data_IF_670999011269
#
_entry.id   IF_670999011269
#
_cell.length_a   1.000
_cell.length_b   1.000
_cell.length_c   1.000
_cell.angle_alpha   90.00
_cell.angle_beta   90.00
_cell.angle_gamma   90.00
#
_symmetry.space_group_name_H-M   'P 1'
#
loop_
_entity.id
_entity.type
_entity.pdbx_description
1 polymer ?
#
# COMPACT_ATOMS: atom_id res chain seq x y z
N UNK A 1 -7.20 -7.48 -23.77
CA UNK A 1 -7.44 -6.52 -23.55
C UNK A 1 -8.07 -5.31 -22.32
N UNK A 2 -9.56 -5.51 -22.97
CA UNK A 2 -10.71 -5.16 -21.86
C UNK A 2 -10.76 -5.66 -20.39
N UNK A 3 -10.72 -7.48 -20.63
CA UNK A 3 -10.68 -7.88 -19.04
C UNK A 3 -9.25 -7.63 -18.17
N UNK A 4 -8.33 -7.49 -18.77
CA UNK A 4 -6.89 -6.74 -17.88
C UNK A 4 -7.51 -5.37 -17.43
N UNK A 5 -7.98 -4.22 -18.44
CA UNK A 5 -8.13 -2.87 -18.33
C UNK A 5 -9.36 -3.11 -16.90
N UNK A 6 -10.48 -3.67 -17.18
CA UNK A 6 -11.02 -3.77 -16.05
C UNK A 6 -10.78 -4.25 -15.05
N UNK A 7 -9.99 -5.21 -14.75
CA UNK A 7 -9.43 -5.62 -13.42
C UNK A 7 -8.38 -4.55 -13.07
N UNK A 8 -7.36 -3.91 -13.87
CA UNK A 8 -6.81 -2.77 -13.31
C UNK A 8 -7.53 -1.30 -12.96
N UNK A 9 -8.40 -0.84 -13.35
CA UNK A 9 -9.56 0.05 -13.17
C UNK A 9 -10.08 -0.15 -11.09
N UNK A 10 -10.98 -1.62 -11.44
CA UNK A 10 -11.22 -1.76 -10.09
C UNK A 10 -10.23 -2.39 -9.13
N UNK A 11 -9.06 -2.04 -9.52
CA UNK A 11 -7.84 -2.73 -8.14
C UNK A 11 -7.95 -0.88 -8.20
N UNK A 12 -7.57 0.08 -8.88
CA UNK A 12 -7.01 1.88 -8.78
C UNK A 12 -8.40 1.68 -7.96
N UNK A 13 -9.63 1.76 -8.02
CA UNK A 13 -10.77 2.22 -7.71
C UNK A 13 -11.01 1.88 -5.75
N UNK A 14 -10.90 0.29 -5.71
CA UNK A 14 -10.78 -0.02 -4.61
C UNK A 14 -9.59 0.54 -3.48
N UNK A 15 -8.13 0.50 -4.20
CA UNK A 15 -6.88 1.17 -3.24
C UNK A 15 -6.87 2.65 -3.51
N UNK A 16 -7.80 3.36 -3.92
CA UNK A 16 -8.63 5.21 -3.61
C UNK A 16 -9.13 5.17 -2.91
N UNK A 17 -10.33 3.95 -2.28
CA UNK A 17 -11.36 3.72 -1.51
C UNK A 17 -10.33 3.22 0.13
N UNK A 18 -9.76 2.36 -0.08
CA UNK A 18 -9.32 1.40 0.95
C UNK A 18 -7.87 2.10 1.67
N UNK A 19 -7.05 2.74 1.00
CA UNK A 19 -5.85 2.82 1.79
C UNK A 19 -5.59 4.04 2.57
N UNK A 20 -6.14 5.47 2.27
CA UNK A 20 -6.22 6.32 3.58
C UNK A 20 -6.63 5.51 5.06
N UNK A 21 -8.00 4.94 4.84
CA UNK A 21 -8.09 4.24 6.51
C UNK A 21 -6.41 3.13 6.83
N UNK A 22 -6.41 2.40 5.85
CA UNK A 22 -5.37 1.23 6.06
C UNK A 22 -3.96 2.32 6.61
N UNK A 23 -3.74 3.16 6.17
CA UNK A 23 -2.41 3.90 6.80
C UNK A 23 -2.90 4.80 7.99
N UNK A 24 -4.22 5.26 8.55
CA UNK A 24 -4.11 5.90 9.59
C UNK A 24 -4.38 4.40 10.83
N UNK A 25 -4.95 3.45 10.17
CA UNK A 25 -5.21 2.26 10.96
C UNK A 25 -3.69 1.49 11.49
N UNK A 26 -2.31 1.42 10.18
CA UNK A 26 -1.24 0.79 10.46
C UNK A 26 -0.42 2.43 11.48
N UNK A 27 -0.90 3.79 11.16
CA UNK A 27 0.16 4.18 12.24
C UNK A 27 -0.88 4.03 13.52
N UNK A 28 -2.35 4.26 13.58
CA UNK A 28 -2.92 4.18 15.23
C UNK A 28 -2.16 3.20 15.90
N UNK A 29 -1.71 1.48 15.01
CA UNK A 29 -1.62 0.30 15.72
C UNK A 29 -0.54 0.12 16.28
N UNK A 30 0.28 0.98 15.84
CA UNK A 30 2.18 1.27 16.52
C UNK A 30 1.76 2.35 17.60
N UNK A 31 1.41 3.33 16.93
CA UNK A 31 1.05 4.31 18.57
C UNK A 31 0.42 3.75 19.52
N UNK A 32 -0.47 2.86 19.45
CA UNK A 32 -1.23 2.14 20.40
C UNK A 32 -0.63 0.91 21.27
N UNK A 33 0.29 0.26 20.67
CA UNK A 33 1.38 -0.55 21.23
C UNK A 33 2.07 0.16 21.90
N UNK A 34 2.89 1.50 21.63
CA UNK A 34 3.83 2.25 22.02
C UNK A 34 3.67 2.54 23.31
N UNK A 35 2.08 3.27 23.55
CA UNK A 35 1.41 3.42 24.95
C UNK A 35 1.80 4.83 25.31
N UNK A 36 2.57 5.71 24.77
CA UNK A 36 3.69 6.62 25.33
C UNK A 36 3.06 8.12 25.17
N UNK A 37 1.76 8.15 24.51
CA UNK A 37 1.48 9.23 23.64
C UNK A 37 0.73 9.54 24.66
N UNK A 38 0.76 10.78 25.05
CA UNK A 38 -0.64 12.12 25.41
C UNK A 38 -1.58 12.12 24.74
N UNK A 39 -2.66 12.64 25.38
CA UNK A 39 -3.86 12.86 24.44
C UNK A 39 -3.82 13.86 23.35
N UNK A 40 -3.01 14.93 23.91
CA UNK A 40 -2.36 15.75 22.51
C UNK A 40 -1.76 15.58 21.74
N UNK A 41 -1.03 14.59 21.55
CA UNK A 41 -0.27 14.42 20.99
C UNK A 41 -0.66 12.71 20.05
N UNK A 42 -1.24 12.32 20.54
CA UNK A 42 -2.32 11.70 20.13
C UNK A 42 -3.14 12.39 18.97
N UNK A 43 -3.68 13.29 19.18
CA UNK A 43 -4.95 13.68 18.25
C UNK A 43 -3.75 14.42 16.96
N UNK A 44 -2.99 14.99 17.47
CA UNK A 44 -1.79 15.48 16.12
C UNK A 44 -1.27 14.10 15.36
N UNK A 45 -1.07 13.33 16.24
CA UNK A 45 -0.69 11.91 15.12
C UNK A 45 -2.03 11.68 14.37
N UNK A 46 -3.30 11.54 14.73
CA UNK A 46 -3.88 11.12 14.22
C UNK A 46 -4.74 12.16 12.84
N UNK A 47 -4.49 13.17 13.50
CA UNK A 47 -4.33 14.09 12.10
C UNK A 47 -3.56 14.10 11.02
N UNK A 48 -2.17 14.34 11.41
CA UNK A 48 -0.67 13.82 10.71
C UNK A 48 -1.20 12.85 9.47
N UNK A 49 -1.19 11.56 10.38
CA UNK A 49 -1.86 9.93 9.59
C UNK A 49 -3.36 10.42 8.76
N UNK A 50 -3.68 10.80 8.62
CA UNK A 50 -4.90 11.05 7.84
C UNK A 50 -4.46 11.72 6.45
N UNK A 51 -3.80 13.25 6.91
CA UNK A 51 -3.26 13.87 6.01
C UNK A 51 -2.17 12.83 4.80
N UNK A 52 -1.42 12.03 5.39
CA UNK A 52 -0.35 11.49 5.17
C UNK A 52 -1.29 10.13 4.15
N UNK A 53 -2.35 9.69 4.48
CA UNK A 53 -2.95 8.38 3.56
C UNK A 53 -3.85 9.48 2.65
N UNK A 54 -4.31 10.26 2.81
CA UNK A 54 -4.68 11.36 1.39
C UNK A 54 -3.51 11.48 0.43
N UNK A 55 -2.51 11.77 0.94
CA UNK A 55 -0.86 11.87 -0.09
C UNK A 55 -0.23 10.46 -0.36
N UNK A 56 -0.30 9.73 0.14
CA UNK A 56 -0.18 8.25 -0.11
C UNK A 56 -1.17 7.56 -1.28
N UNK A 57 -2.18 7.79 -0.87
CA UNK A 57 -3.23 7.59 -1.68
C UNK A 57 -3.34 8.14 -3.42
N UNK A 58 -3.40 9.90 -3.16
CA UNK A 58 -2.82 10.28 -4.39
C UNK A 58 -1.84 9.48 -5.43
N UNK A 59 -0.63 9.40 -4.78
CA UNK A 59 0.94 9.10 -5.28
C UNK A 59 0.21 7.67 -5.82
N UNK A 60 -0.41 6.26 -5.03
CA UNK A 60 -0.31 5.36 -5.68
C UNK A 60 -1.00 5.17 -6.23
N UNK A 61 -2.35 5.66 -5.90
CA UNK A 61 -3.58 6.21 -7.41
C UNK A 61 -2.26 6.23 -8.71
N UNK A 62 -1.83 7.12 -8.61
CA UNK A 62 -1.51 7.93 -10.16
C UNK A 62 -0.30 7.14 -10.52
N UNK A 63 0.48 6.17 -9.65
CA UNK A 63 1.47 4.90 -10.04
C UNK A 63 0.81 3.92 -10.50
N UNK A 64 -0.29 3.17 -10.20
CA UNK A 64 -1.19 2.01 -10.37
C UNK A 64 -1.87 2.40 -11.64
N UNK A 65 -2.15 3.46 -12.28
CA UNK A 65 -3.39 4.32 -13.58
C UNK A 65 -1.33 4.42 -14.31
N UNK A 66 -0.44 4.95 -13.99
CA UNK A 66 0.77 4.73 -15.07
C UNK A 66 1.02 3.12 -15.43
N UNK A 67 1.37 2.59 -14.35
CA UNK A 67 1.54 1.12 -14.31
C UNK A 67 0.68 -0.04 -15.35
N UNK A 68 -0.73 0.39 -15.26
CA UNK A 68 -1.98 -0.02 -16.50
C UNK A 68 -1.83 0.38 -17.30
N UNK A 69 -1.80 1.65 -17.49
CA UNK A 69 -1.45 2.15 -19.29
C UNK A 69 -0.26 2.13 -19.42
N UNK A 70 0.50 0.79 -18.99
CA UNK A 70 2.14 0.68 -19.69
C UNK A 70 1.38 -0.33 -20.78
N UNK A 71 1.86 -1.52 -21.82
CA UNK A 71 2.00 -2.16 -21.93
C UNK A 71 2.42 -3.78 -21.04
N UNK A 72 1.28 -4.80 -21.37
CA UNK A 72 1.60 -5.65 -20.32
C UNK A 72 2.50 -6.25 -19.92
N UNK A 73 3.45 -6.08 -21.47
CA UNK A 73 4.83 -7.18 -21.48
C UNK A 73 5.77 -5.86 -20.49
N UNK A 74 5.43 -4.78 -21.01
CA UNK A 74 6.64 -3.73 -20.30
C UNK A 74 6.84 -3.33 -18.91
N UNK A 75 5.27 -3.89 -18.20
CA UNK A 75 4.65 -3.77 -17.02
C UNK A 75 5.95 -4.24 -15.68
N UNK A 76 7.16 -3.64 -15.28
CA UNK A 76 7.78 -4.01 -14.46
C UNK A 76 7.93 -4.14 -12.92
N UNK A 77 6.87 -4.03 -12.71
CA UNK A 77 6.18 -4.00 -11.35
C UNK A 77 4.77 -4.63 -11.08
N UNK A 78 4.51 -4.83 -9.70
CA UNK A 78 2.90 -5.48 -9.63
C UNK A 78 2.38 -4.31 -8.76
N UNK A 79 0.97 -4.65 -8.89
CA UNK A 79 -0.50 -3.58 -8.31
C UNK A 79 0.64 -3.78 -6.74
N UNK A 80 0.51 -4.68 -6.29
CA UNK A 80 1.19 -5.26 -5.14
C UNK A 80 2.39 -4.51 -4.69
N UNK A 81 3.30 -4.14 -5.43
CA UNK A 81 4.82 -3.55 -5.11
C UNK A 81 4.11 -2.16 -5.09
N UNK A 82 3.40 -1.78 -5.87
CA UNK A 82 3.17 -0.33 -5.93
C UNK A 82 2.70 0.30 -4.85
N UNK A 83 1.22 -0.43 -4.13
CA UNK A 83 0.62 -0.30 -2.43
C UNK A 83 1.82 -0.21 -1.72
N UNK A 84 2.70 -1.30 -1.57
CA UNK A 84 3.67 -1.79 -0.30
C UNK A 84 4.77 -0.01 -0.52
N UNK A 85 4.80 0.34 -1.30
CA UNK A 85 5.26 1.95 -0.91
C UNK A 85 4.56 2.75 0.12
N UNK A 86 3.86 2.99 0.04
CA UNK A 86 2.74 3.44 1.21
C UNK A 86 3.68 3.49 2.78
N UNK A 87 3.98 2.33 2.81
CA UNK A 87 4.65 2.45 4.25
C UNK A 87 5.29 3.34 4.62
N UNK A 88 5.89 4.23 3.52
CA UNK A 88 7.14 4.97 3.49
C UNK A 88 6.24 5.92 4.75
N UNK A 89 4.91 6.63 4.29
CA UNK A 89 4.06 7.55 4.65
C UNK A 89 3.51 6.79 6.27
N UNK A 90 3.30 5.74 6.10
CA UNK A 90 3.29 5.53 7.52
C UNK A 90 4.53 5.77 8.68
N UNK A 91 5.57 5.06 8.17
CA UNK A 91 7.15 5.55 8.86
C UNK A 91 7.49 7.08 8.92
N UNK A 92 7.25 7.85 7.92
CA UNK A 92 7.62 9.38 8.30
C UNK A 92 6.95 9.71 9.34
N UNK A 93 5.83 9.56 9.49
CA UNK A 93 4.10 10.11 10.36
C UNK A 93 4.66 9.41 11.87
N UNK A 94 5.21 8.07 12.11
CA UNK A 94 5.40 7.39 13.40
C UNK A 94 7.16 7.91 13.83
N UNK A 95 7.95 8.27 12.67
CA UNK A 95 9.01 8.54 12.78
C UNK A 95 9.34 10.36 13.43
N UNK A 96 8.15 10.94 12.76
CA UNK A 96 7.95 12.76 13.10
C UNK A 96 7.07 12.69 14.55
N UNK A 97 6.48 11.55 15.09
CA UNK A 97 6.34 11.76 16.39
C UNK A 97 7.22 11.16 17.43
N UNK A 98 8.19 10.91 16.89
CA UNK A 98 9.38 10.29 17.86
C UNK A 98 9.26 8.78 18.29
N UNK A 99 8.64 7.77 17.62
CA UNK A 99 8.21 6.79 17.83
C UNK A 99 9.11 5.92 17.28
N UNK A 100 10.27 5.04 18.08
CA UNK A 100 10.96 4.15 17.65
C UNK A 100 10.85 3.38 16.59
N UNK A 101 11.38 3.29 15.51
CA UNK A 101 11.45 1.48 14.92
C UNK A 101 11.06 0.92 15.17
N UNK A 102 10.82 -0.81 14.82
CA UNK A 102 10.04 -2.09 15.28
C UNK A 102 11.80 -3.17 14.95
N UNK A 103 12.42 -3.74 16.30
CA UNK A 103 13.43 -4.94 15.57
C UNK A 103 12.73 -6.00 14.80
N UNK A 104 13.69 -5.71 13.15
CA UNK A 104 13.09 -6.55 12.16
C UNK A 104 13.88 -7.94 12.17
N UNK A 105 13.83 -9.22 11.67
CA UNK A 105 14.80 -9.98 11.01
C UNK A 105 15.81 -9.54 9.59
N UNK A 106 17.03 -9.97 9.93
CA UNK A 106 17.14 -9.67 8.29
C UNK A 106 17.07 -9.92 7.12
N UNK A 107 15.91 -10.71 7.02
CA UNK A 107 15.17 -10.94 5.90
C UNK A 107 14.71 -9.91 5.42
N UNK A 108 13.82 -9.52 6.11
CA UNK A 108 12.64 -8.56 6.26
C UNK A 108 12.87 -6.99 6.34
N UNK A 109 13.93 -6.47 6.76
CA UNK A 109 14.89 -5.43 6.33
C UNK A 109 15.75 -5.47 4.82
N UNK A 110 16.13 -6.63 4.52
CA UNK A 110 16.68 -6.70 2.91
C UNK A 110 15.40 -6.71 2.20
N UNK A 111 14.11 -7.08 2.34
CA UNK A 111 12.94 -7.28 1.50
C UNK A 111 11.86 -5.89 1.31
N UNK A 112 12.14 -5.34 2.17
CA UNK A 112 11.43 -3.94 3.17
C UNK A 112 12.53 -2.83 3.56
N UNK A 113 13.23 -2.47 2.86
CA UNK A 113 14.28 -1.35 3.92
C UNK A 113 13.54 -0.32 4.04
N UNK A 114 12.57 0.67 2.96
CA UNK A 114 11.77 2.16 3.59
C UNK A 114 10.84 1.42 4.24
N UNK A 115 10.32 -0.25 5.05
CA UNK A 115 9.26 -0.53 6.30
C UNK A 115 10.08 -0.52 7.41
N UNK A 116 10.56 0.47 8.69
CA UNK A 116 11.59 0.40 9.47
C UNK A 116 10.17 0.21 10.62
N UNK A 117 8.51 -0.17 10.10
CA UNK A 117 8.06 -0.16 11.64
C UNK A 117 7.52 -1.77 10.87
N UNK A 118 7.77 -2.50 9.78
CA UNK A 118 7.05 -3.63 9.49
C UNK A 118 6.25 -3.79 9.52
N UNK A 119 5.13 -2.93 8.84
CA UNK A 119 3.85 -2.98 8.50
C UNK A 119 3.40 -2.94 6.95
N UNK A 120 3.99 -3.84 6.25
CA UNK A 120 4.69 -3.88 4.42
C UNK A 120 3.29 -4.74 4.26
N UNK A 121 1.89 -4.31 3.70
CA UNK A 121 1.11 -5.16 3.51
C UNK A 121 1.31 -6.63 2.55
N UNK A 122 1.10 -8.03 3.42
CA UNK A 122 1.52 -9.22 2.19
C UNK A 122 0.43 -9.25 0.82
N UNK A 123 -0.64 -8.74 0.95
CA UNK A 123 -1.93 -8.94 -0.27
C UNK A 123 -2.72 -7.44 -0.19
N UNK A 124 -3.05 -7.35 -1.46
CA UNK A 124 -4.03 -6.05 -1.37
C UNK A 124 -4.73 -6.24 -0.39
N UNK A 125 -6.09 -7.58 -0.46
CA UNK A 125 -6.73 -8.30 1.08
C UNK A 125 -6.46 -6.93 2.29
N UNK A 126 -4.84 -6.73 2.69
CA UNK A 126 -4.90 -6.37 3.76
C UNK A 126 -5.47 -4.90 4.16
N UNK A 127 -5.53 -4.05 2.55
CA UNK A 127 -6.17 -2.69 2.89
C UNK A 127 -7.32 -2.82 3.51
N UNK A 128 -8.33 -4.17 4.12
CA UNK A 128 -9.80 -4.18 4.64
C UNK A 128 -10.53 -4.12 3.61
N UNK A 129 -10.65 -4.28 2.05
CA UNK A 129 -11.32 -4.14 1.36
C UNK A 129 -11.53 -6.01 1.06
N UNK A 130 -12.47 -6.96 1.05
CA UNK A 130 -12.34 -8.06 0.50
C UNK A 130 -12.12 -8.52 -0.86
N UNK A 131 -12.72 -7.86 -1.46
CA UNK A 131 -12.60 -7.81 -3.01
C UNK A 131 -11.60 -7.88 -3.70
N UNK A 132 -10.33 -6.91 -2.76
CA UNK A 132 -9.05 -6.23 -3.39
C UNK A 132 -8.19 -7.77 -4.02
N UNK A 133 -8.31 -8.54 -2.83
CA UNK A 133 -6.98 -10.01 -3.08
C UNK A 133 -7.77 -10.75 -4.16
N UNK A 134 -8.90 -10.86 -4.53
CA UNK A 134 -9.58 -11.22 -5.84
C UNK A 134 -9.65 -10.99 -7.07
N UNK A 135 -9.16 -9.16 -7.01
CA UNK A 135 -9.16 -8.32 -7.98
C UNK A 135 -7.70 -8.94 -8.33
N UNK A 136 -6.89 -8.69 -7.39
CA UNK A 136 -5.04 -8.75 -7.70
C UNK A 136 -5.37 -9.99 -8.66
N UNK A 137 -5.66 -11.15 -8.12
CA UNK A 137 -5.48 -12.64 -8.69
C UNK A 137 -6.60 -12.66 -10.01
N UNK A 138 -7.69 -11.98 -10.50
CA UNK A 138 -7.66 -11.68 -11.97
C UNK A 138 -6.88 -11.15 -12.65
N UNK A 139 -6.35 -9.65 -12.72
CA UNK A 139 -5.27 -9.10 -12.73
C UNK A 139 -4.03 -10.17 -13.40
N UNK A 140 -3.75 -10.47 -12.57
CA UNK A 140 -2.59 -11.53 -12.93
C UNK A 140 -2.42 -12.81 -13.84
N UNK A 141 -3.94 -13.27 -13.40
CA UNK A 141 -4.07 -14.30 -15.08
C UNK A 141 -4.34 -14.11 -16.38
N UNK A 142 -5.33 -12.15 -16.26
CA UNK A 142 -5.52 -12.00 -17.16
C UNK A 142 -4.01 -11.17 -17.82
N UNK A 143 -3.22 -11.21 -17.24
CA UNK A 143 -1.79 -10.92 -17.23
C UNK A 143 -1.23 -11.67 -18.37
N UNK A 144 -1.19 -12.80 -17.77
CA UNK A 144 -0.61 -13.95 -18.40
C UNK A 144 -0.97 -14.52 -19.31
N UNK A 145 -2.34 -14.60 -19.68
CA UNK A 145 -2.89 -14.53 -20.61
C UNK A 145 -2.42 -13.74 -21.63
N UNK A 146 -2.00 -12.19 -21.67
CA UNK A 146 -1.85 -11.61 -22.75
C UNK A 146 -0.49 -11.90 -22.93
N UNK A 147 0.45 -12.09 -22.44
CA UNK A 147 1.53 -12.64 -22.37
C UNK A 147 1.88 -13.42 -23.25
N UNK A 148 0.97 -14.22 -23.35
CA UNK A 148 0.89 -16.07 -23.83
C UNK A 148 0.20 -16.23 -25.37
N UNK A 149 -0.20 -15.11 -25.47
CA UNK A 149 -0.86 -14.56 -26.64
C UNK A 149 0.01 -13.72 -27.42
N UNK A 150 1.16 -12.95 -26.93
CA UNK A 150 1.96 -12.65 -27.90
C UNK A 150 3.01 -12.94 -28.28
N UNK A 151 3.68 -14.50 -27.78
CA UNK A 151 4.21 -14.98 -27.94
C UNK A 151 3.95 -16.30 -28.92
#
# INVERSE_FOLDING_TARGET
>A
MARLDEAGAAIVDGVAAALPAWVGGRVAWIADAWGRLGSDERAELDARARAAGAAATTRVVAELTRLFATDAADQRSTPLEVVRSATREVGAVLAAAGIPPVERDEFLERSFPDDPYGVTPASLADLGDPDLGPRQLAWGLAKAKVLRAGT
#
